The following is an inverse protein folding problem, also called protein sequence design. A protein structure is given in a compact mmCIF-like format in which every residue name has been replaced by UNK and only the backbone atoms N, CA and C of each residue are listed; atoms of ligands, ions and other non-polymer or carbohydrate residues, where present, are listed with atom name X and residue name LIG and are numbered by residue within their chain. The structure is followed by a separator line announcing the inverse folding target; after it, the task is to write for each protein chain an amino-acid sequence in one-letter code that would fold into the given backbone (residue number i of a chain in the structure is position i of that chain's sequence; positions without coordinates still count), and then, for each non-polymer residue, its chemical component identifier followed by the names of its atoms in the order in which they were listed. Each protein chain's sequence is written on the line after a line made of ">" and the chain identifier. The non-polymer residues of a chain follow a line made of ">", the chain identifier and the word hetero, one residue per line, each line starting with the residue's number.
data_IF_641668385580
#
_entry.id   IF_641668385580
#
_cell.length_a   1.000
_cell.length_b   1.000
_cell.length_c   1.000
_cell.angle_alpha   90.00
_cell.angle_beta   90.00
_cell.angle_gamma   90.00
#
_symmetry.space_group_name_H-M   'P 1'
#
loop_
_entity.id
_entity.type
_entity.pdbx_description
1 polymer ?
#
# COMPACT_ATOMS: atom_id res chain seq x y z
N UNK A 1 -18.31 51.79 -10.10
CA UNK A 1 -18.50 50.83 -10.55
C UNK A 1 -18.01 49.92 -10.03
N UNK A 2 -18.65 48.63 -9.55
CA UNK A 2 -17.79 47.49 -9.12
C UNK A 2 -18.36 46.53 -9.87
N UNK A 3 -17.12 46.29 -10.47
CA UNK A 3 -16.74 44.90 -11.43
C UNK A 3 -16.91 43.71 -10.84
N UNK A 4 -17.96 42.90 -11.06
CA UNK A 4 -18.62 41.38 -10.71
C UNK A 4 -17.41 40.54 -11.07
N UNK A 5 -16.39 40.24 -10.25
CA UNK A 5 -15.49 38.85 -10.64
C UNK A 5 -16.20 38.14 -11.43
N UNK A 6 -16.19 37.37 -12.16
CA UNK A 6 -16.98 36.16 -13.09
C UNK A 6 -16.91 34.66 -12.40
N UNK A 7 -18.13 34.15 -12.13
CA UNK A 7 -17.99 33.02 -11.37
C UNK A 7 -17.12 32.36 -11.36
N UNK A 8 -16.28 31.49 -10.72
CA UNK A 8 -14.97 30.40 -10.67
C UNK A 8 -15.51 29.29 -11.49
N UNK A 9 -14.75 28.40 -12.39
CA UNK A 9 -14.95 27.21 -13.11
C UNK A 9 -15.60 26.47 -11.79
N UNK A 10 -16.52 25.21 -11.95
CA UNK A 10 -17.08 24.71 -11.14
C UNK A 10 -15.74 23.30 -10.37
N UNK A 11 -15.10 23.25 -11.52
CA UNK A 11 -13.85 22.71 -11.01
C UNK A 11 -13.21 23.45 -9.94
N UNK A 12 -12.45 24.20 -9.76
CA UNK A 12 -12.03 24.85 -8.85
C UNK A 12 -12.73 25.48 -7.66
N UNK A 13 -13.88 25.71 -7.98
CA UNK A 13 -14.61 25.66 -6.43
C UNK A 13 -14.94 24.49 -5.59
N UNK A 14 -14.95 23.12 -6.27
CA UNK A 14 -14.99 22.08 -5.83
C UNK A 14 -13.69 21.37 -4.98
N UNK A 15 -12.22 21.85 -5.86
CA UNK A 15 -11.34 21.53 -5.50
C UNK A 15 -11.15 22.61 -3.92
N UNK A 16 -11.49 23.72 -4.34
CA UNK A 16 -11.07 24.50 -3.11
C UNK A 16 -11.78 23.95 -2.11
N UNK A 17 -13.51 23.48 -1.62
CA UNK A 17 -14.20 23.06 -0.89
C UNK A 17 -12.96 21.79 -0.39
N UNK A 18 -12.50 21.08 -0.95
CA UNK A 18 -12.27 19.37 -0.64
C UNK A 18 -11.08 20.10 -0.42
N UNK A 19 -10.51 21.19 -0.69
CA UNK A 19 -8.83 21.29 -0.15
C UNK A 19 -9.05 22.16 1.26
N UNK A 20 -10.48 22.95 1.41
CA UNK A 20 -10.19 23.94 2.45
C UNK A 20 -11.18 22.88 3.92
N UNK A 21 -11.11 21.74 3.33
CA UNK A 21 -11.60 20.67 4.36
C UNK A 21 -10.60 20.78 5.81
N UNK A 22 -11.08 20.53 7.27
CA UNK A 22 -10.69 20.20 8.13
C UNK A 22 -9.31 19.14 7.69
N UNK A 23 -9.86 18.09 7.45
CA UNK A 23 -9.76 16.65 7.21
C UNK A 23 -8.39 16.81 6.33
N UNK A 24 -8.57 17.56 5.73
CA UNK A 24 -7.40 17.90 3.89
C UNK A 24 -6.23 18.73 4.52
N UNK A 25 -6.97 19.65 5.49
CA UNK A 25 -5.34 20.22 6.12
C UNK A 25 -4.51 19.40 7.16
N UNK A 26 -5.30 18.79 8.04
CA UNK A 26 -4.78 18.00 9.03
C UNK A 26 -3.79 17.01 8.16
N UNK A 27 -4.30 16.44 7.20
CA UNK A 27 -3.26 15.31 6.43
C UNK A 27 -2.08 16.00 5.64
N UNK A 28 -2.86 17.56 4.97
CA UNK A 28 -1.73 17.90 4.08
C UNK A 28 -1.15 18.69 5.40
N UNK A 29 -0.57 18.74 6.39
CA UNK A 29 -0.61 20.21 7.37
C UNK A 29 0.86 20.94 7.17
N UNK A 30 1.62 20.60 5.86
CA UNK A 30 2.42 21.57 5.46
C UNK A 30 2.80 21.37 3.44
N UNK A 31 2.61 23.06 3.36
CA UNK A 31 3.15 23.01 1.96
C UNK A 31 4.10 22.45 0.88
N UNK A 32 4.11 22.57 -0.04
CA UNK A 32 5.59 22.43 -0.98
C UNK A 32 6.81 22.64 -0.56
N UNK A 33 7.74 22.02 -0.32
CA UNK A 33 8.82 21.97 0.09
C UNK A 33 10.09 23.02 -0.66
N UNK A 34 10.31 24.08 -0.30
CA UNK A 34 10.81 25.00 -0.78
C UNK A 34 12.64 24.72 -0.91
N UNK A 35 12.46 24.60 0.87
CA UNK A 35 13.93 24.31 1.11
C UNK A 35 14.48 23.08 1.87
N UNK A 36 15.70 22.41 1.90
CA UNK A 36 15.75 21.35 2.67
C UNK A 36 15.40 21.09 3.99
N UNK A 37 15.16 21.74 4.62
CA UNK A 37 15.38 21.80 6.31
C UNK A 37 13.83 21.46 6.13
N UNK A 38 12.55 22.12 5.45
CA UNK A 38 11.72 22.26 5.50
C UNK A 38 11.26 21.18 5.02
N UNK A 39 11.81 20.22 3.79
CA UNK A 39 11.37 19.08 3.01
C UNK A 39 11.32 17.67 4.34
N UNK A 40 12.69 17.97 5.03
CA UNK A 40 12.95 17.02 6.21
C UNK A 40 11.27 17.34 7.29
N UNK A 41 11.20 18.32 7.62
CA UNK A 41 10.02 18.85 8.63
C UNK A 41 8.86 18.45 7.87
N UNK A 42 8.54 18.32 7.00
CA UNK A 42 7.21 17.81 5.96
C UNK A 42 7.29 16.12 6.56
N UNK A 43 8.58 15.38 6.39
CA UNK A 43 8.85 13.97 6.05
C UNK A 43 8.54 13.65 7.50
N UNK A 44 8.87 14.19 8.32
CA UNK A 44 9.11 13.71 9.84
C UNK A 44 8.07 14.40 10.87
N UNK A 45 6.86 15.63 10.16
CA UNK A 45 5.66 15.87 11.16
C UNK A 45 4.79 15.00 10.41
N UNK A 46 4.89 14.34 9.32
CA UNK A 46 3.70 13.14 8.68
C UNK A 46 4.31 12.11 8.98
N UNK A 47 2.69 11.51 9.79
CA UNK A 47 3.24 10.13 9.88
C UNK A 47 3.32 8.91 8.74
N UNK A 48 2.45 9.38 7.37
CA UNK A 48 2.84 8.41 6.32
C UNK A 48 4.01 8.64 5.76
N UNK A 49 4.50 9.95 5.84
CA UNK A 49 6.08 10.20 5.16
C UNK A 49 6.88 9.71 6.19
N UNK A 50 7.28 9.87 7.08
CA UNK A 50 7.95 9.50 8.36
C UNK A 50 8.20 7.52 7.68
N UNK A 51 7.40 6.90 7.10
CA UNK A 51 7.65 5.52 6.99
C UNK A 51 8.88 5.86 6.13
N UNK A 52 8.54 6.66 5.10
CA UNK A 52 9.86 6.74 3.98
C UNK A 52 10.98 7.37 4.35
N UNK A 53 12.08 6.76 3.81
CA UNK A 53 13.54 7.18 4.11
C UNK A 53 13.53 9.12 3.45
N UNK A 54 13.66 10.59 3.98
CA UNK A 54 14.16 11.66 4.22
C UNK A 54 14.85 11.72 2.43
N UNK A 55 16.16 11.30 2.40
CA UNK A 55 17.13 10.92 2.04
C UNK A 55 17.82 9.80 0.85
N UNK A 56 18.06 9.27 -0.03
CA UNK A 56 18.16 8.07 -0.07
C UNK A 56 18.76 8.45 -1.41
N UNK A 57 20.31 7.76 -1.24
CA UNK A 57 21.70 7.90 -2.57
C UNK A 57 20.89 7.29 -3.86
N UNK A 58 21.32 8.06 -4.54
CA UNK A 58 20.60 7.92 -6.04
C UNK A 58 21.02 6.18 -6.44
N UNK A 59 22.28 6.14 -5.95
CA UNK A 59 22.96 4.49 -6.60
C UNK A 59 21.82 3.59 -6.00
N UNK A 60 21.12 3.57 -4.78
CA UNK A 60 20.29 2.26 -3.87
C UNK A 60 19.18 2.72 -4.66
N UNK A 61 18.76 3.53 -5.84
CA UNK A 61 16.90 3.59 -6.37
C UNK A 61 17.48 2.99 -7.70
N UNK A 62 18.59 2.39 -8.28
CA UNK A 62 19.04 2.07 -9.48
C UNK A 62 18.43 0.32 -9.16
N UNK A 63 17.22 0.21 -9.86
CA UNK A 63 16.64 -1.24 -9.76
C UNK A 63 17.56 -2.13 -10.45
N UNK A 64 18.23 -1.89 -11.34
CA UNK A 64 19.28 -3.25 -11.88
C UNK A 64 20.59 -3.58 -10.52
N UNK A 65 20.24 -3.12 -9.51
CA UNK A 65 21.60 -3.38 -8.24
C UNK A 65 20.58 -3.97 -7.05
N UNK A 66 19.06 -3.67 -6.99
CA UNK A 66 18.59 -4.29 -5.42
C UNK A 66 17.03 -4.95 -6.02
N UNK A 67 16.77 -4.54 -7.48
CA UNK A 67 16.04 -5.14 -7.66
C UNK A 67 14.29 -4.86 -7.14
N UNK A 68 14.44 -3.69 -6.32
CA UNK A 68 13.27 -2.79 -5.31
C UNK A 68 12.90 -4.67 -4.23
N UNK A 69 14.06 -5.47 -3.85
CA UNK A 69 13.42 -6.52 -3.38
C UNK A 69 12.73 -6.39 -1.94
N UNK A 70 13.13 -5.20 -1.31
CA UNK A 70 12.35 -5.39 0.12
C UNK A 70 10.92 -4.47 -0.25
N UNK A 71 10.69 -4.27 -1.39
CA UNK A 71 9.25 -3.22 -1.66
C UNK A 71 8.72 -5.03 -2.40
N UNK A 72 9.18 -5.91 -2.88
CA UNK A 72 8.75 -6.70 -3.57
C UNK A 72 8.10 -7.93 -2.41
N UNK A 73 9.11 -8.52 -1.32
CA UNK A 73 8.49 -8.91 -0.08
C UNK A 73 7.37 -8.46 0.25
N UNK A 74 7.09 -6.63 0.62
CA UNK A 74 6.02 -6.18 1.34
C UNK A 74 5.36 -6.20 0.61
N UNK A 75 5.12 -6.29 -0.81
CA UNK A 75 3.69 -6.45 -1.52
C UNK A 75 3.40 -7.99 -2.00
N UNK A 76 4.53 -8.73 -1.61
CA UNK A 76 3.73 -10.43 -1.55
C UNK A 76 3.51 -10.96 -0.40
N UNK A 77 3.93 -9.63 0.90
CA UNK A 77 3.23 -10.28 2.31
C UNK A 77 1.68 -9.23 2.25
N UNK A 78 1.58 -8.64 1.55
CA UNK A 78 -0.15 -7.65 1.49
C UNK A 78 -0.74 -8.62 1.23
N UNK A 79 -0.31 -9.61 -0.31
CA UNK A 79 -1.24 -10.52 -1.20
C UNK A 79 -1.61 -11.86 -0.56
N UNK A 80 -0.26 -12.37 0.13
CA UNK A 80 -0.18 -13.80 1.47
C UNK A 80 -1.75 -13.34 2.44
N UNK A 81 -1.41 -12.05 2.59
CA UNK A 81 -2.36 -11.97 4.09
C UNK A 81 -3.77 -11.64 3.58
N UNK A 82 -4.17 -10.84 2.32
CA UNK A 82 -5.35 -10.84 1.58
C UNK A 82 -6.31 -12.35 1.38
N UNK A 83 -5.05 -12.78 1.06
CA UNK A 83 -5.41 -14.48 0.23
C UNK A 83 -5.65 -15.38 1.83
N UNK A 84 -4.80 -15.11 2.68
CA UNK A 84 -4.80 -15.96 3.85
C UNK A 84 -5.95 -16.19 4.42
N UNK A 85 -6.41 -14.28 4.53
CA UNK A 85 -7.73 -13.76 5.16
C UNK A 85 -9.05 -14.47 5.10
N UNK A 86 -8.82 -14.61 3.35
CA UNK A 86 -10.24 -15.14 2.68
C UNK A 86 -10.26 -16.59 2.89
N UNK A 87 -9.15 -17.21 3.12
CA UNK A 87 -8.76 -18.71 2.96
C UNK A 87 -9.51 -18.62 4.35
N UNK A 88 -9.48 -18.42 5.30
CA UNK A 88 -9.87 -18.37 6.71
C UNK A 88 -11.00 -18.10 7.50
N UNK A 89 -11.86 -17.78 5.98
CA UNK A 89 -13.17 -17.68 6.19
C UNK A 89 -13.78 -19.04 6.27
N UNK A 90 -13.04 -19.80 5.11
CA UNK A 90 -13.61 -21.49 4.65
C UNK A 90 -12.97 -22.97 5.17
N UNK A 91 -11.82 -22.11 6.05
CA UNK A 91 -10.95 -23.31 7.12
C UNK A 91 -11.48 -23.18 8.03
N UNK A 92 -11.83 -24.74 8.62
CA UNK A 92 -12.27 -24.87 10.16
C UNK A 92 -10.98 -25.66 11.01
N UNK A 93 -10.57 -24.84 12.03
CA UNK A 93 -8.97 -25.21 13.09
C UNK A 93 -9.67 -26.39 13.48
N UNK A 94 -10.21 -27.68 12.74
CA UNK A 94 -10.30 -29.10 13.86
C UNK A 94 -10.10 -30.29 13.18
N UNK A 95 -9.43 -30.87 13.56
CA UNK A 95 -8.84 -32.25 13.24
C UNK A 95 -9.95 -33.30 12.63
N UNK A 96 -11.29 -32.82 12.68
CA UNK A 96 -12.25 -34.02 11.87
C UNK A 96 -12.59 -33.51 10.52
N UNK A 97 -12.09 -32.25 10.20
CA UNK A 97 -13.11 -31.50 9.06
C UNK A 97 -11.82 -30.84 8.65
N UNK A 98 -10.52 -30.59 8.55
CA UNK A 98 -9.00 -29.80 8.27
C UNK A 98 -9.26 -30.47 6.89
N UNK A 99 -9.15 -31.85 6.60
CA UNK A 99 -8.86 -32.29 5.50
C UNK A 99 -10.17 -32.13 4.19
N UNK A 100 -11.46 -32.41 4.42
CA UNK A 100 -12.54 -31.94 3.78
C UNK A 100 -12.66 -30.84 3.32
N UNK A 101 -12.21 -29.73 4.61
CA UNK A 101 -12.49 -27.86 3.97
C UNK A 101 -10.97 -27.80 3.13
N UNK A 102 -9.68 -28.65 3.08
CA UNK A 102 -9.23 -28.06 1.89
C UNK A 102 -9.69 -28.87 0.76
N UNK A 103 -10.14 -30.11 0.46
CA UNK A 103 -10.68 -30.50 -0.58
C UNK A 103 -12.00 -29.26 -1.24
N UNK A 104 -12.47 -28.92 -0.60
CA UNK A 104 -13.88 -28.64 -0.52
C UNK A 104 -12.96 -26.86 -1.59
N UNK A 105 -12.29 -26.01 -0.33
CA UNK A 105 -11.45 -25.29 -1.36
C UNK A 105 -10.59 -25.30 -2.52
N UNK A 106 -10.36 -26.38 -2.69
CA UNK A 106 -10.20 -26.99 -3.86
C UNK A 106 -10.62 -27.08 -5.32
N UNK A 107 -11.85 -27.42 -5.03
CA UNK A 107 -13.01 -27.61 -5.85
C UNK A 107 -13.92 -26.57 -6.27
N UNK A 108 -13.63 -25.62 -5.22
CA UNK A 108 -14.65 -24.10 -5.71
C UNK A 108 -13.52 -23.17 -6.04
N UNK A 109 -13.92 -22.78 -7.90
CA UNK A 109 -13.41 -22.01 -8.71
C UNK A 109 -12.68 -20.77 -8.53
N UNK A 110 -13.40 -19.99 -7.22
CA UNK A 110 -13.22 -18.85 -6.87
C UNK A 110 -11.81 -18.88 -5.90
N UNK A 111 -11.95 -19.98 -4.82
CA UNK A 111 -11.28 -20.12 -3.72
C UNK A 111 -10.17 -21.12 -4.20
N UNK A 112 -10.30 -22.30 -5.44
CA UNK A 112 -8.98 -23.32 -5.87
C UNK A 112 -7.86 -22.07 -6.35
N UNK A 113 -7.93 -21.16 -7.23
CA UNK A 113 -7.04 -20.01 -7.26
C UNK A 113 -6.49 -19.72 -6.35
N UNK A 114 -7.53 -19.02 -5.39
CA UNK A 114 -6.73 -17.60 -4.38
C UNK A 114 -6.00 -18.94 -3.37
N UNK A 115 -6.35 -20.54 -3.18
CA UNK A 115 -5.21 -21.34 -2.65
C UNK A 115 -4.04 -21.63 -3.30
N UNK A 116 -4.17 -22.05 -4.41
CA UNK A 116 -2.80 -22.04 -5.27
C UNK A 116 -2.20 -20.48 -5.38
N UNK A 117 -2.98 -19.32 -5.33
CA UNK A 117 -2.06 -18.36 -5.20
C UNK A 117 -1.31 -18.01 -4.11
N UNK A 118 -2.14 -17.94 -2.51
CA UNK A 118 -1.27 -18.18 -1.31
C UNK A 118 -0.10 -19.21 -1.39
N UNK A 119 -0.38 -20.67 -1.97
CA UNK A 119 1.07 -21.22 -2.03
C UNK A 119 1.91 -20.93 -2.18
N UNK A 120 1.90 -19.94 -4.07
CA UNK A 120 2.64 -19.66 -4.51
C UNK A 120 3.00 -19.06 -4.21
N UNK A 121 2.04 -17.59 -3.83
CA UNK A 121 3.11 -16.44 -3.18
C UNK A 121 3.81 -16.74 -1.55
N UNK A 122 3.28 -17.60 -0.87
CA UNK A 122 4.44 -18.08 0.16
C UNK A 122 5.59 -17.96 0.01
N UNK A 123 6.29 -19.26 -1.34
CA UNK A 123 6.86 -19.66 -2.04
C UNK A 123 8.22 -18.18 -2.52
N UNK A 124 7.25 -17.75 -3.31
CA UNK A 124 7.98 -16.13 -3.86
C UNK A 124 8.49 -15.44 -2.92
N UNK A 125 7.52 -15.39 -1.51
CA UNK A 125 7.93 -14.53 -0.40
C UNK A 125 9.71 -14.98 0.18
N UNK A 126 9.20 -16.01 0.29
CA UNK A 126 11.06 -16.64 1.12
C UNK A 126 11.55 -16.20 -0.27
N UNK A 127 11.90 -16.68 -1.32
CA UNK A 127 12.93 -16.55 -2.13
C UNK A 127 13.14 -15.03 -2.30
N UNK A 128 12.21 -13.91 -2.15
CA UNK A 128 12.32 -12.99 -2.36
C UNK A 128 12.95 -12.39 -0.71
N UNK A 129 12.76 -12.92 0.15
CA UNK A 129 13.25 -12.11 1.03
C UNK A 129 15.00 -12.79 1.54
N UNK A 130 15.36 -14.27 0.81
CA UNK A 130 16.22 -14.90 0.73
C UNK A 130 17.42 -13.77 -0.38
N UNK A 131 16.49 -13.33 -1.60
CA UNK A 131 17.66 -12.36 -2.67
C UNK A 131 17.76 -11.29 -1.65
N UNK A 132 17.00 -10.51 -0.62
CA UNK A 132 16.86 -9.55 -0.02
C UNK A 132 17.49 -9.30 1.05
N UNK A 133 17.98 -10.22 1.31
CA UNK A 133 19.41 -10.43 2.45
C UNK A 133 20.99 -10.16 1.87
#
# INVERSE_FOLDING_TARGET
>A
MATAKPPEPFLSRTWDYITDTQLWKSVFRHGVPSTNRNRVLVVMTNVFLHLHPVKIRKSGIRLKFTWCMGGLTFFLFLVETFTGLLLMFYYRPTVAYAYMDIIDLAEQVPLGIMRELHRWGAHAMVISVWLHM
#
